data_IF_720486211700
#
_entry.id   IF_720486211700
#
_cell.length_a   1.000
_cell.length_b   1.000
_cell.length_c   1.000
_cell.angle_alpha   90.00
_cell.angle_beta   90.00
_cell.angle_gamma   90.00
#
_symmetry.space_group_name_H-M   'P 1'
#
loop_
_entity.id
_entity.type
_entity.pdbx_description
1 polymer ?
#
# COMPACT_ATOMS: atom_id res chain seq x y z
N UNK A 1 -42.72 12.36 -21.72
CA UNK A 1 -41.65 13.11 -20.57
C UNK A 1 -40.92 14.18 -21.30
N UNK A 2 -40.59 15.78 -20.62
CA UNK A 2 -40.22 16.52 -21.65
C UNK A 2 -38.69 16.87 -21.38
N UNK A 3 -37.59 16.73 -21.88
CA UNK A 3 -36.51 16.74 -21.74
C UNK A 3 -36.72 18.41 -21.67
N UNK A 4 -36.34 18.99 -20.65
CA UNK A 4 -36.46 20.66 -20.21
C UNK A 4 -35.13 21.40 -20.66
N UNK A 5 -33.92 20.66 -20.90
CA UNK A 5 -32.70 21.04 -20.81
C UNK A 5 -31.81 20.13 -21.22
N UNK A 6 -30.73 20.10 -21.66
CA UNK A 6 -29.81 19.25 -21.94
C UNK A 6 -28.32 20.26 -21.82
N UNK A 7 -27.59 19.79 -20.63
CA UNK A 7 -26.33 21.20 -20.40
C UNK A 7 -25.19 19.83 -20.51
N UNK A 8 -24.11 20.25 -20.87
CA UNK A 8 -22.96 19.77 -21.30
C UNK A 8 -21.90 20.60 -20.84
N UNK A 9 -20.94 19.64 -19.28
CA UNK A 9 -20.33 20.77 -18.52
C UNK A 9 -19.03 20.22 -18.77
N UNK A 10 -18.01 20.86 -18.15
CA UNK A 10 -16.61 20.37 -18.00
C UNK A 10 -15.35 20.34 -19.34
N UNK A 11 -15.13 19.10 -20.17
CA UNK A 11 -14.42 19.51 -21.45
C UNK A 11 -15.00 19.13 -22.66
N UNK A 12 -15.96 19.74 -22.49
CA UNK A 12 -17.09 19.90 -23.68
C UNK A 12 -16.80 20.89 -24.33
N UNK A 13 -17.23 20.70 -25.62
CA UNK A 13 -17.69 22.27 -26.56
C UNK A 13 -19.02 22.81 -26.24
N UNK A 14 -19.09 23.93 -26.08
CA UNK A 14 -20.56 24.61 -26.25
C UNK A 14 -21.20 23.66 -27.19
N UNK A 15 -22.20 23.39 -26.53
CA UNK A 15 -23.41 23.03 -27.49
C UNK A 15 -24.67 23.31 -27.11
N UNK A 16 -25.84 23.44 -28.51
CA UNK A 16 -26.65 24.09 -28.06
C UNK A 16 -27.62 22.85 -28.00
N UNK A 17 -27.98 22.98 -26.93
CA UNK A 17 -29.00 22.08 -26.86
C UNK A 17 -30.34 21.50 -27.64
N UNK A 18 -30.56 20.01 -28.81
CA UNK A 18 -31.72 19.88 -29.16
C UNK A 18 -32.93 20.30 -28.28
N UNK A 19 -33.91 21.20 -28.29
CA UNK A 19 -35.20 21.26 -27.39
C UNK A 19 -36.25 19.91 -28.18
N UNK A 20 -36.69 18.94 -27.22
CA UNK A 20 -37.04 17.89 -28.12
C UNK A 20 -38.88 18.57 -27.60
N UNK A 21 -39.81 18.81 -28.12
CA UNK A 21 -41.68 19.53 -28.14
C UNK A 21 -42.05 17.97 -27.73
N UNK A 22 -43.06 18.54 -26.66
CA UNK A 22 -44.03 17.84 -25.83
C UNK A 22 -45.05 17.16 -26.86
N UNK A 23 -44.77 15.43 -26.84
CA UNK A 23 -45.73 14.65 -27.85
C UNK A 23 -44.73 13.76 -28.75
N UNK A 24 -43.09 14.15 -28.85
CA UNK A 24 -42.84 14.03 -29.59
C UNK A 24 -42.05 12.13 -28.93
N UNK A 25 -43.06 11.10 -30.41
CA UNK A 25 -42.60 10.09 -29.79
C UNK A 25 -41.14 9.50 -30.70
N UNK A 26 -40.28 8.82 -29.49
CA UNK A 26 -38.97 8.91 -29.79
C UNK A 26 -38.68 7.12 -30.52
N UNK A 27 -38.56 6.66 -31.46
CA UNK A 27 -38.04 5.69 -31.74
C UNK A 27 -37.17 4.77 -31.54
N UNK A 28 -37.01 3.79 -31.07
CA UNK A 28 -35.19 3.15 -30.64
C UNK A 28 -34.80 3.56 -31.90
N UNK A 29 -33.59 3.62 -31.99
CA UNK A 29 -32.44 4.17 -32.60
C UNK A 29 -32.88 5.13 -34.15
N UNK A 30 -33.43 5.73 -34.05
CA UNK A 30 -33.94 6.52 -35.07
C UNK A 30 -34.50 8.27 -34.77
N UNK A 31 -35.05 8.35 -33.51
CA UNK A 31 -35.51 9.46 -33.00
C UNK A 31 -34.49 10.73 -33.35
N UNK A 32 -33.41 10.95 -32.20
CA UNK A 32 -32.32 11.92 -31.95
C UNK A 32 -31.00 11.42 -31.95
N UNK A 33 -30.45 11.80 -32.18
CA UNK A 33 -28.76 11.46 -32.11
C UNK A 33 -28.11 13.25 -31.88
N UNK A 34 -27.32 13.33 -30.43
CA UNK A 34 -26.76 14.11 -30.34
C UNK A 34 -25.24 13.76 -30.12
N UNK A 35 -24.54 14.05 -31.03
CA UNK A 35 -23.01 14.47 -30.95
C UNK A 35 -22.36 15.65 -29.96
N UNK A 36 -21.84 15.00 -28.81
CA UNK A 36 -20.92 15.78 -28.54
C UNK A 36 -19.20 15.54 -28.27
N UNK A 37 -18.50 16.80 -29.01
CA UNK A 37 -17.17 16.90 -29.33
C UNK A 37 -16.18 17.34 -27.68
N UNK A 38 -15.64 16.61 -27.22
CA UNK A 38 -14.63 17.03 -26.15
C UNK A 38 -13.49 17.92 -26.47
N UNK A 39 -13.05 18.80 -25.76
CA UNK A 39 -12.04 19.51 -26.53
C UNK A 39 -11.07 19.47 -25.51
N UNK A 40 -11.17 18.22 -24.89
CA UNK A 40 -10.01 17.77 -24.42
C UNK A 40 -10.17 16.25 -23.79
N UNK A 41 -9.52 15.07 -24.29
CA UNK A 41 -9.61 13.59 -23.97
C UNK A 41 -9.55 13.79 -22.33
N UNK A 42 -8.83 14.50 -22.06
CA UNK A 42 -8.22 14.24 -20.50
C UNK A 42 -8.94 14.46 -19.39
N UNK A 43 -9.82 15.24 -20.21
CA UNK A 43 -10.81 16.33 -19.00
C UNK A 43 -12.05 15.78 -19.29
N UNK A 44 -12.72 14.99 -18.13
CA UNK A 44 -14.33 14.28 -17.64
C UNK A 44 -15.16 15.04 -18.45
N UNK A 45 -16.21 14.61 -19.08
CA UNK A 45 -17.56 15.80 -19.52
C UNK A 45 -18.92 15.11 -18.33
N UNK A 46 -19.79 15.92 -17.89
CA UNK A 46 -20.90 15.65 -18.07
C UNK A 46 -21.79 16.24 -18.71
N UNK A 47 -22.91 15.01 -19.19
CA UNK A 47 -24.11 15.54 -19.69
C UNK A 47 -25.53 15.07 -19.01
N UNK A 48 -26.08 16.40 -18.37
CA UNK A 48 -26.96 16.36 -17.78
C UNK A 48 -28.45 17.05 -18.47
N UNK A 49 -29.31 15.33 -18.51
CA UNK A 49 -30.68 15.79 -19.21
C UNK A 49 -31.50 16.32 -17.94
N UNK A 50 -31.84 17.23 -18.38
CA UNK A 50 -33.34 17.84 -17.00
C UNK A 50 -34.35 16.85 -17.30
N UNK A 51 -35.75 16.82 -16.42
CA UNK A 51 -36.66 16.64 -17.07
C UNK A 51 -37.84 17.09 -15.96
N UNK A 52 -38.89 17.45 -16.91
CA UNK A 52 -39.58 18.25 -16.27
C UNK A 52 -40.58 17.80 -15.36
N UNK A 53 -40.63 17.90 -13.60
CA UNK A 53 -41.28 17.41 -13.17
C UNK A 53 -40.14 16.07 -12.12
N UNK A 54 -39.54 15.73 -12.74
CA UNK A 54 -38.65 14.80 -11.89
C UNK A 54 -37.04 15.51 -11.91
N UNK A 55 -36.51 14.16 -11.17
CA UNK A 55 -35.02 14.14 -11.00
C UNK A 55 -34.53 14.16 -12.83
N UNK A 56 -33.45 14.66 -12.69
CA UNK A 56 -32.58 14.89 -14.48
C UNK A 56 -31.57 13.65 -14.54
N UNK A 57 -31.26 13.52 -15.19
CA UNK A 57 -30.61 12.32 -15.72
C UNK A 57 -28.93 12.69 -15.96
N UNK A 58 -28.23 12.27 -15.30
CA UNK A 58 -26.86 12.55 -15.55
C UNK A 58 -25.85 11.48 -15.91
N UNK A 59 -25.10 11.67 -17.35
CA UNK A 59 -24.29 11.07 -17.76
C UNK A 59 -22.69 11.05 -17.51
N UNK A 60 -21.72 10.59 -16.91
CA UNK A 60 -20.70 10.92 -16.71
C UNK A 60 -20.19 10.11 -18.33
N UNK A 61 -19.07 10.64 -18.74
CA UNK A 61 -18.29 10.31 -19.54
C UNK A 61 -16.53 10.57 -19.36
N UNK A 62 -16.20 9.66 -19.11
CA UNK A 62 -14.86 9.92 -18.59
C UNK A 62 -14.02 8.86 -19.59
N UNK A 63 -12.90 9.26 -19.86
CA UNK A 63 -11.33 8.67 -20.29
C UNK A 63 -10.54 7.50 -19.12
N UNK A 64 -10.95 7.53 -17.79
CA UNK A 64 -10.26 7.08 -17.03
C UNK A 64 -10.77 5.47 -16.87
N UNK A 65 -10.13 4.81 -17.20
CA UNK A 65 -10.43 3.61 -16.69
C UNK A 65 -11.30 3.10 -15.36
N UNK A 66 -12.28 2.83 -15.59
CA UNK A 66 -12.94 2.91 -14.45
C UNK A 66 -11.86 2.18 -13.39
N UNK A 67 -11.00 2.23 -12.58
CA UNK A 67 -10.36 1.07 -11.44
C UNK A 67 -11.26 0.99 -10.65
N UNK A 68 -11.66 -0.42 -10.55
CA UNK A 68 -12.31 -0.86 -9.65
C UNK A 68 -11.96 -1.13 -8.14
N UNK A 69 -10.75 -0.63 -8.57
CA UNK A 69 -9.92 -1.17 -6.78
C UNK A 69 -10.58 -0.32 -5.90
N UNK A 70 -11.19 -0.28 -4.86
CA UNK A 70 -10.91 0.05 -3.33
C UNK A 70 -10.30 1.32 -2.95
N UNK A 71 -10.78 2.59 -3.04
CA UNK A 71 -9.78 3.41 -2.16
C UNK A 71 -8.92 2.64 -0.97
N UNK A 72 -7.97 3.28 -0.58
CA UNK A 72 -6.99 2.88 0.01
C UNK A 72 -5.88 1.18 -0.18
N UNK A 73 -6.28 0.85 -1.86
CA UNK A 73 -6.10 -0.32 -2.24
C UNK A 73 -4.27 -0.19 -1.80
N UNK A 74 -3.27 -1.07 -1.54
CA UNK A 74 -2.18 -0.66 -2.05
C UNK A 74 -1.35 -1.75 -3.40
N UNK A 75 -1.02 -1.47 -3.92
CA UNK A 75 -0.30 -2.20 -4.82
C UNK A 75 1.43 -2.43 -5.06
N UNK A 76 1.87 -3.29 -5.52
CA UNK A 76 3.66 -3.60 -5.66
C UNK A 76 3.79 -3.38 -6.83
N UNK A 77 4.88 -2.72 -7.37
CA UNK A 77 5.14 -2.60 -8.65
C UNK A 77 6.62 -2.55 -9.00
N UNK A 78 7.10 -2.97 -9.61
CA UNK A 78 8.48 -2.65 -10.17
C UNK A 78 9.01 -1.32 -11.03
N UNK A 79 7.59 -1.14 -11.97
CA UNK A 79 7.74 0.84 -12.26
C UNK A 79 8.39 1.53 -11.16
N UNK A 80 8.57 2.48 -11.64
CA UNK A 80 8.70 3.83 -10.95
C UNK A 80 7.74 4.55 -11.02
N UNK A 81 7.56 5.34 -10.52
CA UNK A 81 6.85 6.92 -10.13
C UNK A 81 6.36 7.13 -12.06
N UNK A 82 7.33 7.59 -12.70
CA UNK A 82 6.71 7.86 -14.61
C UNK A 82 6.53 7.27 -15.12
N UNK A 83 6.57 6.14 -15.05
CA UNK A 83 6.35 4.45 -15.51
C UNK A 83 5.10 4.31 -15.33
N UNK A 84 5.07 3.92 -13.92
CA UNK A 84 4.05 3.56 -13.13
C UNK A 84 2.39 4.65 -13.52
N UNK A 85 2.29 5.85 -13.26
CA UNK A 85 1.48 6.85 -13.74
C UNK A 85 1.27 7.18 -15.19
N UNK A 86 1.92 7.04 -16.22
CA UNK A 86 1.53 6.28 -17.58
C UNK A 86 1.21 5.28 -17.95
N UNK A 87 1.42 4.08 -17.12
CA UNK A 87 0.91 2.75 -17.15
C UNK A 87 -1.00 2.69 -16.95
N UNK A 88 -1.07 3.36 -15.50
CA UNK A 88 -2.26 4.39 -15.18
C UNK A 88 -3.00 5.21 -16.31
N UNK A 89 -2.47 6.01 -16.63
CA UNK A 89 -2.76 7.03 -17.43
C UNK A 89 -3.60 8.01 -16.79
N UNK A 90 -2.42 8.70 -15.77
CA UNK A 90 -2.47 9.41 -15.07
C UNK A 90 -1.76 10.23 -14.95
N UNK A 91 -1.77 11.64 -14.30
CA UNK A 91 -0.84 12.67 -14.26
C UNK A 91 0.98 12.50 -13.29
N UNK A 92 1.54 13.15 -14.36
CA UNK A 92 2.89 12.37 -13.56
C UNK A 92 3.07 13.82 -12.95
N UNK A 93 2.98 14.93 -12.80
CA UNK A 93 2.89 15.82 -11.74
C UNK A 93 1.57 15.49 -10.48
N UNK A 94 2.33 15.34 -9.66
CA UNK A 94 1.54 14.25 -8.29
C UNK A 94 0.83 15.91 -7.89
N UNK A 95 -0.48 15.63 -7.97
CA UNK A 95 -1.29 16.24 -7.09
C UNK A 95 -2.20 15.94 -6.46
N UNK A 96 -2.51 15.70 -4.95
CA UNK A 96 -3.57 15.03 -4.16
C UNK A 96 -5.05 15.03 -4.53
N UNK A 97 -5.45 15.90 -5.33
CA UNK A 97 -6.83 16.31 -5.61
C UNK A 97 -7.27 15.52 -7.00
N UNK A 98 -6.47 15.40 -8.18
CA UNK A 98 -6.39 14.69 -9.10
C UNK A 98 -5.89 13.18 -9.43
N UNK A 99 -5.01 12.85 -8.80
CA UNK A 99 -4.30 11.79 -8.90
C UNK A 99 -5.39 10.81 -8.64
N UNK A 100 -5.03 9.72 -9.29
CA UNK A 100 -5.75 8.13 -8.57
C UNK A 100 -4.43 7.69 -7.85
N UNK A 101 -3.48 7.35 -8.20
CA UNK A 101 -2.39 6.96 -7.10
C UNK A 101 -1.61 7.63 -6.21
N UNK A 102 -0.90 7.04 -5.00
CA UNK A 102 0.02 8.06 -4.47
C UNK A 102 1.18 7.08 -4.45
N UNK A 103 2.57 7.39 -4.19
CA UNK A 103 3.73 6.63 -3.77
C UNK A 103 3.20 6.38 -2.20
N UNK A 104 3.63 5.40 -1.67
CA UNK A 104 3.82 5.29 -0.28
C UNK A 104 5.03 5.82 0.27
N UNK A 105 5.45 7.02 0.26
CA UNK A 105 6.84 7.45 0.64
C UNK A 105 6.59 8.95 1.50
N UNK A 106 5.31 8.52 2.08
CA UNK A 106 4.95 9.99 2.97
C UNK A 106 4.74 11.09 2.50
N UNK A 107 4.57 10.99 1.17
CA UNK A 107 3.72 12.36 0.51
C UNK A 107 2.47 12.55 1.07
N UNK A 108 2.03 14.07 1.13
CA UNK A 108 0.66 14.51 1.26
C UNK A 108 -0.03 14.24 0.92
N UNK A 109 -1.33 13.79 0.93
CA UNK A 109 -2.71 13.55 0.28
C UNK A 109 -3.64 14.29 0.76
N UNK A 110 -3.38 15.42 1.42
CA UNK A 110 -4.43 16.02 1.61
C UNK A 110 -5.36 16.76 0.84
N UNK A 111 -6.64 16.07 0.60
CA UNK A 111 -7.82 17.12 -0.27
C UNK A 111 -8.06 15.66 -1.29
N UNK A 112 -7.40 14.36 -1.05
CA UNK A 112 -8.05 13.58 -1.44
C UNK A 112 -8.76 12.52 -0.89
N UNK A 113 -9.58 11.94 -1.72
CA UNK A 113 -10.81 10.72 -1.04
C UNK A 113 -10.47 10.32 -0.20
N UNK A 114 -8.94 9.73 -0.21
CA UNK A 114 -8.89 8.69 0.93
C UNK A 114 -8.46 9.17 2.29
N UNK A 115 -7.64 11.00 2.17
CA UNK A 115 -7.93 11.18 2.88
C UNK A 115 -9.02 12.24 4.10
N UNK A 116 -10.06 12.75 3.27
CA UNK A 116 -11.48 12.61 3.06
C UNK A 116 -12.11 11.53 4.44
N UNK A 117 -11.52 10.17 3.53
CA UNK A 117 -12.47 8.69 4.38
C UNK A 117 -11.56 8.66 5.79
N UNK A 118 -10.34 8.70 5.44
CA UNK A 118 -9.41 7.87 6.52
C UNK A 118 -9.03 9.21 7.76
N UNK A 119 -9.18 10.46 7.08
CA UNK A 119 -8.88 11.69 7.88
C UNK A 119 -7.34 11.61 8.30
N UNK A 120 -6.86 11.13 7.35
CA UNK A 120 -5.05 10.99 7.17
C UNK A 120 -4.79 11.71 5.83
N UNK A 121 -3.53 12.56 6.08
CA UNK A 121 -3.27 13.84 5.36
C UNK A 121 -1.87 13.22 4.47
N UNK A 122 -1.44 12.13 5.35
CA UNK A 122 -0.16 11.40 4.63
C UNK A 122 -0.74 9.95 3.64
N UNK A 123 0.21 10.02 2.67
CA UNK A 123 0.78 8.13 2.52
C UNK A 123 1.26 7.77 3.27
N UNK A 124 1.28 6.22 3.58
CA UNK A 124 2.63 5.34 4.44
C UNK A 124 3.40 5.56 3.85
N UNK A 125 4.57 5.12 4.64
CA UNK A 125 6.04 5.07 4.24
C UNK A 125 6.32 3.94 4.46
N UNK A 126 6.42 3.26 2.79
CA UNK A 126 6.54 1.75 3.24
C UNK A 126 8.04 1.33 2.26
N UNK A 127 8.83 2.37 1.67
CA UNK A 127 10.00 1.93 1.72
C UNK A 127 11.03 1.09 3.00
N UNK A 128 11.85 0.13 2.45
CA UNK A 128 12.65 -0.47 3.49
C UNK A 128 11.72 -1.69 4.46
N UNK A 129 10.46 -1.43 4.37
CA UNK A 129 9.37 -1.84 5.75
C UNK A 129 8.80 -3.36 4.54
N UNK A 130 9.02 -4.57 5.83
CA UNK A 130 7.80 -5.97 5.85
C UNK A 130 6.45 -5.21 5.87
N UNK A 131 5.53 -5.81 5.19
CA UNK A 131 4.22 -5.60 5.47
C UNK A 131 3.56 -6.76 6.32
N UNK A 132 3.27 -6.69 7.42
CA UNK A 132 2.09 -7.42 8.17
C UNK A 132 0.49 -7.65 8.35
N UNK A 133 -0.53 -8.39 8.51
CA UNK A 133 -1.66 -8.71 8.20
C UNK A 133 -2.19 -7.95 10.30
N UNK A 134 -2.77 -7.19 10.63
CA UNK A 134 -3.66 -6.78 11.44
C UNK A 134 -4.26 -8.30 12.62
N UNK A 135 -3.60 -7.82 13.43
CA UNK A 135 -4.07 -8.95 14.51
C UNK A 135 -5.60 -9.24 15.27
N UNK A 136 -6.29 -8.13 14.31
CA UNK A 136 -7.92 -8.40 14.22
C UNK A 136 -8.35 -7.81 12.97
N UNK A 137 -9.02 -8.54 12.09
CA UNK A 137 -9.47 -7.59 10.94
C UNK A 137 -10.96 -6.93 11.34
N UNK A 138 -11.98 -7.40 12.15
CA UNK A 138 -13.45 -7.14 12.40
C UNK A 138 -13.52 -7.09 14.37
N UNK A 139 -13.74 -6.08 14.87
CA UNK A 139 -13.61 -5.65 16.29
C UNK A 139 -14.47 -7.27 16.63
N UNK A 140 -15.83 -7.56 15.83
CA UNK A 140 -16.81 -8.41 16.82
C UNK A 140 -15.85 -9.78 16.22
N UNK A 141 -14.67 -9.71 15.72
CA UNK A 141 -14.07 -11.48 15.65
C UNK A 141 -13.71 -11.85 17.33
N UNK A 142 -14.08 -13.30 17.38
CA UNK A 142 -14.11 -13.87 18.74
C UNK A 142 -12.85 -13.97 19.41
N UNK A 143 -11.65 -13.36 18.67
CA UNK A 143 -10.75 -13.22 19.17
C UNK A 143 -9.65 -13.17 18.36
N UNK A 144 -8.31 -11.73 18.84
CA UNK A 144 -7.24 -11.76 17.87
C UNK A 144 -6.78 -13.05 17.89
N UNK A 145 -5.78 -13.06 16.86
CA UNK A 145 -4.86 -14.21 16.20
C UNK A 145 -4.21 -14.61 17.50
N UNK A 146 -4.10 -15.89 17.27
CA UNK A 146 -3.36 -16.77 18.57
C UNK A 146 -1.87 -16.40 19.00
N UNK A 147 -2.00 -16.68 20.41
CA UNK A 147 -0.72 -16.18 20.49
C UNK A 147 0.78 -15.85 19.93
N UNK A 148 1.14 -17.20 18.72
CA UNK A 148 2.42 -17.45 18.29
C UNK A 148 2.30 -16.25 17.34
N UNK A 149 0.98 -16.21 17.18
CA UNK A 149 0.95 -14.96 15.51
C UNK A 149 0.92 -13.59 15.66
N UNK A 150 0.13 -13.29 17.44
CA UNK A 150 -0.20 -12.22 17.83
C UNK A 150 1.33 -10.85 17.31
N UNK A 151 0.68 -9.50 16.93
CA UNK A 151 1.63 -8.28 17.24
C UNK A 151 1.63 -8.22 18.80
N UNK A 152 3.40 -8.48 19.12
CA UNK A 152 3.59 -8.52 20.60
C UNK A 152 3.34 -6.64 20.95
N UNK A 153 1.97 -5.68 20.10
CA UNK A 153 2.30 -4.11 20.12
C UNK A 153 0.41 -4.08 19.68
N UNK A 154 -0.33 -3.98 21.02
CA UNK A 154 -1.94 -4.38 21.13
C UNK A 154 -2.43 -2.69 20.69
N UNK A 155 -2.86 -2.51 19.57
CA UNK A 155 -3.91 -0.88 19.41
C UNK A 155 -3.17 -0.09 18.00
N UNK A 156 -2.67 -1.24 17.11
CA UNK A 156 -2.26 -0.46 16.09
C UNK A 156 -3.10 -0.14 15.27
N UNK A 157 -2.88 0.47 14.45
CA UNK A 157 -3.89 1.15 12.91
C UNK A 157 -2.90 0.60 12.06
N UNK A 158 -4.32 0.13 10.90
CA UNK A 158 -3.49 -0.34 9.12
C UNK A 158 -2.74 0.77 8.92
N UNK A 159 -1.73 0.68 8.10
CA UNK A 159 -0.74 1.91 8.24
C UNK A 159 -0.41 3.11 8.94
N UNK A 160 -0.75 2.80 10.17
CA UNK A 160 0.22 2.99 11.30
C UNK A 160 1.72 3.27 11.49
N UNK A 161 2.48 3.27 12.76
CA UNK A 161 3.67 3.24 12.94
C UNK A 161 4.13 2.26 12.75
N UNK A 162 5.54 2.06 12.20
CA UNK A 162 6.66 1.29 11.87
C UNK A 162 6.86 0.36 12.52
N UNK A 163 6.46 -0.77 12.85
CA UNK A 163 7.18 -1.53 13.94
C UNK A 163 8.41 -1.79 14.16
N UNK A 164 9.56 -1.57 15.43
CA UNK A 164 11.05 -1.87 15.16
C UNK A 164 11.19 -3.47 14.72
N UNK A 165 11.79 -3.82 14.32
CA UNK A 165 12.69 -5.16 14.27
C UNK A 165 12.83 -5.75 15.64
N UNK A 166 12.57 -7.16 15.60
CA UNK A 166 13.12 -7.91 16.82
C UNK A 166 12.97 -9.15 16.90
N UNK A 167 14.22 -9.77 17.18
CA UNK A 167 14.90 -11.09 17.29
C UNK A 167 13.94 -12.08 18.24
N UNK A 168 13.29 -11.88 18.92
CA UNK A 168 13.26 -12.74 19.87
C UNK A 168 14.14 -12.78 20.85
N UNK A 169 13.70 -13.33 22.23
CA UNK A 169 14.59 -13.42 22.68
C UNK A 169 14.95 -14.89 22.51
N UNK A 170 16.44 -15.48 22.53
CA UNK A 170 16.89 -16.58 22.35
C UNK A 170 18.54 -17.02 23.14
N UNK A 171 18.68 -18.23 23.43
CA UNK A 171 19.80 -18.47 24.65
C UNK A 171 20.39 -19.84 23.17
N UNK A 172 21.89 -19.58 23.38
CA UNK A 172 22.59 -20.26 22.78
C UNK A 172 23.59 -21.09 23.83
N UNK A 173 23.21 -22.27 24.22
CA UNK A 173 24.14 -23.38 24.60
C UNK A 173 25.20 -24.03 24.30
N UNK A 174 26.30 -23.52 24.63
CA UNK A 174 27.47 -24.31 24.06
C UNK A 174 28.07 -25.42 25.48
N UNK A 175 28.23 -26.98 25.16
CA UNK A 175 28.67 -27.32 26.00
C UNK A 175 30.03 -27.36 25.82
N UNK A 176 31.14 -26.96 27.15
CA UNK A 176 32.30 -27.24 27.19
C UNK A 176 32.78 -28.61 27.79
N UNK A 177 33.92 -29.04 27.14
CA UNK A 177 34.23 -29.95 27.73
C UNK A 177 35.99 -29.47 28.68
N UNK A 178 36.32 -29.73 29.10
CA UNK A 178 37.40 -29.43 30.08
C UNK A 178 38.22 -30.98 29.87
N UNK A 179 39.53 -30.20 28.61
CA UNK A 179 40.73 -31.58 28.01
C UNK A 179 41.17 -31.26 29.44
N UNK A 180 41.10 -32.68 29.88
CA UNK A 180 41.83 -32.96 30.63
C UNK A 180 43.40 -33.31 30.84
N UNK A 181 43.85 -32.10 29.81
CA UNK A 181 45.29 -32.27 29.75
C UNK A 181 46.11 -30.54 29.86
N UNK A 182 47.07 -29.91 30.24
CA UNK A 182 47.64 -28.99 30.00
C UNK A 182 48.00 -28.46 28.27
N UNK A 183 46.99 -28.41 27.51
CA UNK A 183 47.20 -27.89 25.91
C UNK A 183 48.25 -26.56 26.54
N UNK A 184 49.29 -26.50 26.78
CA UNK A 184 50.11 -25.34 25.94
C UNK A 184 50.72 -25.75 24.73
N UNK A 185 49.54 -24.57 23.96
CA UNK A 185 50.35 -24.43 22.60
C UNK A 185 48.57 -23.82 21.76
N UNK A 186 48.79 -22.33 21.90
CA UNK A 186 48.13 -21.88 20.57
C UNK A 186 48.01 -22.32 19.42
N UNK A 187 47.76 -23.31 18.48
CA UNK A 187 48.19 -23.29 17.37
C UNK A 187 46.92 -22.37 16.46
N UNK A 188 47.53 -21.37 15.63
CA UNK A 188 47.23 -20.41 14.87
C UNK A 188 47.14 -21.37 14.08
N UNK A 189 46.19 -21.61 13.02
CA UNK A 189 46.79 -22.25 12.18
C UNK A 189 45.68 -20.97 11.12
N UNK A 190 46.37 -19.94 10.44
CA UNK A 190 45.70 -18.90 8.92
C UNK A 190 45.02 -19.18 8.18
N UNK A 191 44.38 -20.69 7.97
CA UNK A 191 43.87 -21.13 6.59
C UNK A 191 42.50 -21.67 7.29
N UNK A 192 41.96 -21.51 8.20
CA UNK A 192 40.80 -21.33 9.10
C UNK A 192 39.88 -20.27 8.65
N UNK A 193 39.06 -20.18 8.31
CA UNK A 193 38.15 -19.24 8.62
C UNK A 193 37.75 -18.83 9.72
N UNK A 194 37.22 -17.87 10.27
CA UNK A 194 36.83 -17.00 11.66
C UNK A 194 35.63 -18.08 12.18
N UNK A 195 35.45 -19.41 12.32
CA UNK A 195 34.49 -20.27 13.26
C UNK A 195 35.42 -20.21 14.76
N UNK A 196 34.59 -20.25 15.36
CA UNK A 196 35.17 -20.14 17.13
C UNK A 196 36.36 -21.52 17.61
N UNK A 197 37.41 -21.20 16.76
CA UNK A 197 37.93 -22.92 17.05
C UNK A 197 38.02 -22.63 19.04
N UNK A 198 37.49 -23.57 19.54
CA UNK A 198 38.02 -23.63 21.00
C UNK A 198 38.50 -22.65 21.75
N UNK A 199 37.16 -21.83 22.78
CA UNK A 199 37.77 -21.17 23.67
C UNK A 199 38.14 -22.47 24.75
N UNK A 200 39.27 -22.52 25.03
CA UNK A 200 40.29 -23.53 25.75
C UNK A 200 40.63 -22.64 27.26
N UNK A 201 39.40 -21.72 27.68
CA UNK A 201 39.82 -21.15 29.16
C UNK A 201 38.02 -21.30 29.49
N UNK A 202 37.59 -21.96 29.83
CA UNK A 202 35.85 -22.07 30.71
C UNK A 202 36.51 -21.26 31.79
N UNK A 203 37.37 -20.49 32.68
CA UNK A 203 38.21 -20.13 33.56
C UNK A 203 36.93 -20.37 35.09
N UNK A 204 35.60 -20.66 35.09
CA UNK A 204 34.78 -20.47 36.02
C UNK A 204 33.75 -21.37 35.84
N UNK A 205 33.48 -22.16 34.70
CA UNK A 205 32.36 -22.93 34.73
C UNK A 205 32.61 -24.51 34.99
N UNK A 206 31.65 -24.98 35.66
CA UNK A 206 32.14 -26.50 36.40
C UNK A 206 31.91 -27.58 34.91
N UNK A 207 32.44 -28.65 34.40
CA UNK A 207 32.10 -29.42 33.84
C UNK A 207 30.76 -30.15 33.71
N UNK A 208 30.43 -29.75 31.99
CA UNK A 208 28.71 -30.26 31.79
C UNK A 208 27.76 -29.00 32.15
N UNK A 209 28.27 -27.29 31.98
CA UNK A 209 27.51 -26.13 31.98
C UNK A 209 27.11 -25.91 31.16
N UNK A 210 25.85 -25.22 30.52
CA UNK A 210 25.71 -24.82 29.52
C UNK A 210 25.99 -23.48 29.27
N UNK A 211 27.00 -22.98 28.95
CA UNK A 211 27.51 -22.08 28.34
C UNK A 211 26.75 -20.78 27.54
N UNK A 212 25.95 -19.72 28.03
CA UNK A 212 25.37 -19.05 27.23
C UNK A 212 26.12 -18.33 25.91
N UNK A 213 25.98 -18.44 24.62
CA UNK A 213 27.23 -17.82 23.97
C UNK A 213 27.30 -16.20 23.52
N UNK A 214 25.89 -15.72 24.00
CA UNK A 214 25.67 -14.19 24.17
C UNK A 214 24.64 -13.59 25.58
N UNK A 215 24.69 -13.02 26.08
CA UNK A 215 23.70 -11.89 26.76
C UNK A 215 23.12 -11.20 26.01
N UNK A 216 23.49 -11.07 24.83
CA UNK A 216 22.83 -10.20 23.97
C UNK A 216 21.86 -10.47 23.18
N UNK A 217 20.79 -10.25 22.26
CA UNK A 217 20.05 -10.30 21.31
C UNK A 217 21.13 -10.03 20.07
N UNK A 218 21.70 -10.54 18.87
CA UNK A 218 22.09 -10.64 18.27
C UNK A 218 22.26 -8.75 17.48
N UNK A 219 22.65 -7.88 17.38
CA UNK A 219 22.46 -6.82 16.58
C UNK A 219 22.53 -7.48 14.93
N UNK A 220 21.34 -7.32 14.34
CA UNK A 220 21.16 -7.09 13.00
C UNK A 220 19.33 -7.93 12.39
N UNK A 221 18.84 -7.17 12.02
CA UNK A 221 17.97 -7.58 11.20
C UNK A 221 18.07 -9.47 10.71
N UNK A 222 17.88 -10.19 10.40
CA UNK A 222 17.80 -11.43 10.17
C UNK A 222 16.71 -11.23 8.68
N UNK A 223 17.49 -10.65 7.69
CA UNK A 223 16.62 -10.05 6.26
C UNK A 223 16.58 -11.75 5.62
N UNK A 224 15.46 -12.05 4.74
CA UNK A 224 15.20 -13.15 4.19
C UNK A 224 15.60 -12.52 3.13
N UNK A 225 16.17 -13.48 1.98
CA UNK A 225 16.23 -12.89 0.11
C UNK A 225 15.26 -12.65 0.24
N UNK A 226 15.33 -11.05 -0.23
CA UNK A 226 14.26 -10.14 -0.87
C UNK A 226 14.71 -9.30 -1.90
N UNK A 227 13.51 -8.80 -2.62
CA UNK A 227 13.44 -8.20 -4.09
C UNK A 227 12.72 -6.82 -3.64
N UNK A 228 12.80 -5.37 -3.67
CA UNK A 228 12.71 -4.28 -3.73
C UNK A 228 11.48 -4.14 -4.70
N UNK A 229 10.42 -3.70 -4.64
CA UNK A 229 9.45 -3.08 -5.53
C UNK A 229 8.82 -2.01 -4.96
N UNK A 230 8.45 -0.73 -6.03
CA UNK A 230 7.71 0.44 -5.43
C UNK A 230 6.25 0.17 -4.78
N UNK A 231 5.50 1.17 -4.05
CA UNK A 231 4.41 0.64 -3.29
C UNK A 231 3.73 1.66 -3.84
N UNK A 232 2.41 1.58 -3.84
CA UNK A 232 1.16 2.41 -4.44
C UNK A 232 -0.30 2.37 -3.48
N UNK A 233 -0.50 4.12 -3.20
CA UNK A 233 -1.90 3.49 -2.45
C UNK A 233 -2.93 4.30 -3.38
N UNK A 234 -3.76 3.84 -3.46
CA UNK A 234 -5.14 4.35 -4.51
C UNK A 234 -5.72 5.45 -3.52
N UNK A 235 -5.66 6.50 -4.23
CA UNK A 235 -6.21 7.91 -3.15
C UNK A 235 -7.57 8.20 -3.66
N UNK A 236 -7.67 8.24 -4.45
CA UNK A 236 -9.07 9.09 -5.79
C UNK A 236 -10.00 7.83 -5.99
N UNK A 237 -11.19 8.23 -6.77
CA UNK A 237 -12.07 7.64 -7.73
C UNK A 237 -12.10 8.53 -9.16
#
# INVERSE_FOLDING_TARGET
>A
MIATNLTVTGGGKIHTPTVIERGTILHRYTGVTQTFQRTDSGIDISIRLDLQGREGVEIRVTDRTQDRLPLGTIVQSILAWPEYVKAMNDKLVFDAKINLWAPCDRRDITGSDLAALSKRTEAPDLRGVFLRGMNRFDPEEPGPVPGKQKDPTSGRKAGGKVQPHSVGRHRHESKGERTKRNLTGFHYDPREDRDIVRVGDAGYFEDESNIPTSYHNPSGETRPNNVAVHYYIKINQ
#
